data_IF_900999346086
#
_entry.id   IF_900999346086
#
_cell.length_a   1.000
_cell.length_b   1.000
_cell.length_c   1.000
_cell.angle_alpha   90.00
_cell.angle_beta   90.00
_cell.angle_gamma   90.00
#
_symmetry.space_group_name_H-M   'P 1'
#
loop_
_entity.id
_entity.type
_entity.pdbx_description
1 polymer ?
#
# COMPACT_ATOMS: atom_id res chain seq x y z
N UNK A 1 -14.23 8.82 -5.62
CA UNK A 1 -13.09 8.65 -6.15
C UNK A 1 -12.13 8.77 -5.08
N UNK A 2 -11.21 7.38 -4.95
CA UNK A 2 -10.13 7.52 -4.17
C UNK A 2 -9.46 8.61 -3.97
N UNK A 3 -8.94 9.27 -3.18
CA UNK A 3 -8.04 10.31 -2.98
C UNK A 3 -6.32 10.12 -3.27
N UNK A 4 -6.18 9.10 -2.18
CA UNK A 4 -5.01 8.73 -1.94
C UNK A 4 -4.41 7.46 -2.64
N UNK A 5 -3.28 7.00 -2.44
CA UNK A 5 -2.92 5.82 -3.06
C UNK A 5 -2.13 5.32 -1.11
N UNK A 6 -2.42 3.91 -1.05
CA UNK A 6 -1.85 3.05 -0.40
C UNK A 6 -0.68 1.94 -1.12
N UNK A 7 0.49 2.37 -0.51
CA UNK A 7 1.41 1.22 -1.12
C UNK A 7 1.70 0.06 0.12
N UNK A 8 0.89 -0.87 0.04
CA UNK A 8 0.70 -2.29 0.81
C UNK A 8 2.00 -2.98 0.35
N UNK A 9 2.61 -2.97 1.28
CA UNK A 9 4.12 -3.93 1.17
C UNK A 9 3.57 -5.17 1.81
N UNK A 10 3.68 -6.34 0.65
CA UNK A 10 4.06 -7.83 1.44
C UNK A 10 5.18 -8.71 1.17
N UNK A 11 5.58 -9.28 1.91
CA UNK A 11 6.81 -10.06 2.15
C UNK A 11 7.17 -11.61 0.96
N UNK A 12 8.19 -12.47 0.99
CA UNK A 12 8.37 -12.72 2.23
C UNK A 12 9.22 -12.01 3.18
N UNK A 13 10.63 -10.68 2.05
CA UNK A 13 11.08 -10.06 2.67
C UNK A 13 11.02 -9.17 3.46
N UNK A 14 11.64 -8.93 4.66
CA UNK A 14 11.40 -7.91 5.85
C UNK A 14 12.10 -7.25 5.17
N UNK A 15 11.08 -6.09 5.40
CA UNK A 15 12.22 -3.94 4.94
C UNK A 15 11.74 -3.54 6.43
N UNK A 16 12.95 -3.16 6.93
CA UNK A 16 12.89 -2.36 8.16
C UNK A 16 12.46 -1.05 7.59
N UNK A 17 11.69 -0.40 8.38
CA UNK A 17 11.14 1.20 8.42
C UNK A 17 11.78 1.92 9.51
N UNK A 18 12.85 2.47 9.03
CA UNK A 18 13.34 3.11 10.19
C UNK A 18 13.28 4.77 9.81
N UNK A 19 13.77 5.79 10.58
CA UNK A 19 14.01 7.30 10.32
C UNK A 19 14.10 7.79 9.09
N UNK A 20 15.29 7.17 8.25
CA UNK A 20 15.63 7.54 6.80
C UNK A 20 14.62 6.89 5.92
N UNK A 21 14.48 6.06 5.52
CA UNK A 21 13.63 5.25 5.20
C UNK A 21 11.89 6.01 5.20
N UNK A 22 11.96 6.44 6.23
CA UNK A 22 10.12 7.12 6.51
C UNK A 22 10.88 8.54 5.73
N UNK A 23 11.58 9.26 5.54
CA UNK A 23 11.93 10.46 5.50
C UNK A 23 12.54 10.55 3.60
N UNK A 24 12.83 9.55 2.86
CA UNK A 24 12.72 9.64 1.61
C UNK A 24 11.15 9.40 0.90
N UNK A 25 10.63 8.25 1.47
CA UNK A 25 9.06 8.38 1.35
C UNK A 25 8.26 10.38 1.51
N UNK A 26 8.80 10.50 2.72
CA UNK A 26 7.99 12.02 2.98
C UNK A 26 8.52 12.42 1.46
N UNK A 27 9.81 12.87 1.33
CA UNK A 27 10.10 13.82 -0.07
C UNK A 27 8.99 13.30 -1.08
N UNK A 28 8.69 12.32 -1.05
CA UNK A 28 7.89 12.01 -2.40
C UNK A 28 6.62 12.07 -2.22
N UNK A 29 5.94 12.49 -1.06
CA UNK A 29 4.79 12.64 -0.34
C UNK A 29 4.04 11.30 0.32
N UNK A 30 4.89 10.15 0.35
CA UNK A 30 4.11 9.55 0.71
C UNK A 30 4.52 9.20 2.14
N UNK A 31 3.64 9.01 3.50
CA UNK A 31 3.85 9.09 5.06
C UNK A 31 3.59 7.18 5.40
N UNK A 32 3.95 7.26 6.61
CA UNK A 32 3.77 5.79 7.40
C UNK A 32 2.49 6.62 8.16
N UNK A 33 1.79 5.47 8.29
CA UNK A 33 1.00 5.43 9.36
C UNK A 33 1.61 5.36 10.64
N UNK A 34 0.97 6.53 12.09
CA UNK A 34 1.88 6.12 13.56
C UNK A 34 1.67 5.02 14.52
N UNK A 35 1.73 3.65 13.83
CA UNK A 35 1.42 2.61 14.64
C UNK A 35 3.14 2.24 14.81
N UNK A 36 3.01 1.36 16.33
CA UNK A 36 4.52 0.54 16.73
C UNK A 36 4.07 -0.65 16.37
N UNK A 37 5.17 -1.67 16.32
CA UNK A 37 5.87 -2.54 15.57
C UNK A 37 4.83 -3.50 16.18
N UNK A 38 4.69 -3.35 17.62
CA UNK A 38 3.30 -4.27 18.35
C UNK A 38 2.20 -3.93 17.55
N UNK A 39 1.68 -2.83 17.13
CA UNK A 39 0.42 -2.81 16.26
C UNK A 39 0.37 -3.41 15.13
N UNK A 40 1.02 -3.13 14.31
CA UNK A 40 1.95 -3.77 13.24
C UNK A 40 1.89 -5.63 12.84
N UNK A 41 2.36 -6.04 14.27
CA UNK A 41 2.48 -7.74 14.57
C UNK A 41 1.11 -8.10 14.90
N UNK A 42 0.70 -7.12 15.65
CA UNK A 42 -0.94 -8.16 15.54
C UNK A 42 -1.78 -7.71 14.93
N UNK A 43 -1.47 -6.89 14.16
CA UNK A 43 -2.49 -6.81 12.84
C UNK A 43 -1.94 -7.79 11.77
N UNK A 44 -0.96 -7.93 11.74
CA UNK A 44 -0.41 -9.71 11.05
C UNK A 44 -1.28 -10.86 11.63
N UNK A 45 -1.04 -10.88 12.73
CA UNK A 45 -1.71 -11.99 13.55
C UNK A 45 -3.20 -12.42 13.36
N UNK A 46 -3.97 -10.77 13.21
CA UNK A 46 -5.25 -11.15 13.26
C UNK A 46 -6.17 -11.17 11.81
N UNK A 47 -5.11 -10.85 10.46
CA UNK A 47 -5.47 -10.80 9.41
C UNK A 47 -5.42 -12.31 9.33
N UNK A 48 -3.83 -13.30 9.29
CA UNK A 48 -3.61 -14.31 9.11
C UNK A 48 -4.29 -15.36 10.53
N UNK A 49 -4.99 -14.82 11.25
CA UNK A 49 -5.55 -15.49 12.19
C UNK A 49 -4.68 -16.80 12.91
N UNK A 50 -3.31 -16.21 13.43
CA UNK A 50 -2.04 -16.77 13.38
C UNK A 50 -1.96 -16.66 15.43
N UNK A 51 -2.87 -15.80 16.14
CA UNK A 51 -2.87 -15.76 17.19
C UNK A 51 -2.00 -16.89 18.37
N UNK A 52 -3.18 -18.16 17.72
CA UNK A 52 -2.60 -19.17 18.23
C UNK A 52 -1.14 -19.48 18.61
N UNK A 53 -0.53 -19.30 17.40
CA UNK A 53 0.83 -19.81 17.19
C UNK A 53 2.16 -18.72 18.07
N UNK A 54 1.20 -17.76 18.47
CA UNK A 54 1.89 -16.67 18.90
C UNK A 54 1.57 -16.66 20.50
N UNK A 55 1.13 -18.26 21.00
CA UNK A 55 0.47 -18.16 22.56
C UNK A 55 -0.55 -16.78 22.79
N UNK A 56 -1.05 -16.04 21.78
CA UNK A 56 -2.12 -14.98 22.06
C UNK A 56 -3.16 -15.07 21.87
N UNK A 57 -4.44 -14.66 22.35
CA UNK A 57 -5.90 -14.85 22.48
C UNK A 57 -6.11 -13.79 20.99
N UNK A 58 -7.20 -14.52 20.85
CA UNK A 58 -8.43 -13.30 19.75
C UNK A 58 -8.86 -12.07 20.36
N UNK A 59 -8.63 -11.64 21.52
CA UNK A 59 -9.13 -10.48 22.29
C UNK A 59 -7.93 -9.66 22.19
N UNK A 60 -6.19 -10.09 21.97
CA UNK A 60 -5.09 -9.10 22.41
C UNK A 60 -5.00 -8.55 20.79
N UNK A 61 -5.60 -9.38 19.45
CA UNK A 61 -5.15 -9.19 17.95
C UNK A 61 -6.21 -8.55 17.15
N UNK A 62 -7.36 -8.37 18.06
CA UNK A 62 -8.99 -8.49 17.19
C UNK A 62 -8.91 -6.55 16.96
N UNK A 63 -8.92 -6.32 15.84
CA UNK A 63 -9.44 -4.45 15.51
C UNK A 63 -7.98 -4.37 15.59
N UNK A 64 -6.66 -4.71 15.32
CA UNK A 64 -4.94 -4.22 15.09
C UNK A 64 -5.53 -3.62 13.56
N UNK A 65 -5.62 -5.06 12.61
CA UNK A 65 -5.58 -4.03 11.35
C UNK A 65 -6.51 -2.81 11.18
N UNK A 66 -7.76 -2.79 11.66
CA UNK A 66 -8.74 -1.38 11.29
C UNK A 66 -8.21 -0.22 12.13
N UNK A 67 -7.33 -0.86 13.75
CA UNK A 67 -6.61 0.67 13.72
C UNK A 67 -4.80 0.89 12.40
N UNK A 68 -4.65 0.23 12.19
CA UNK A 68 -3.72 0.69 11.29
C UNK A 68 -4.09 0.99 9.49
N UNK A 69 -5.58 0.72 9.38
CA UNK A 69 -5.60 1.16 8.49
C UNK A 69 -6.62 2.56 8.79
N UNK A 70 -7.13 3.01 9.68
CA UNK A 70 -7.67 4.27 10.46
C UNK A 70 -6.44 5.36 10.72
N UNK A 71 -5.47 4.97 10.96
CA UNK A 71 -4.12 5.75 10.84
C UNK A 71 -4.09 5.87 9.60
N UNK A 72 -4.00 5.24 8.97
CA UNK A 72 -3.36 5.45 7.32
C UNK A 72 -4.54 6.46 6.80
N UNK A 73 -5.75 6.22 7.12
CA UNK A 73 -7.10 7.14 6.68
C UNK A 73 -6.69 8.60 7.13
N UNK A 74 -5.98 9.10 8.57
CA UNK A 74 -5.88 9.88 8.72
C UNK A 74 -4.74 11.09 8.30
N UNK A 75 -3.99 10.34 7.63
CA UNK A 75 -2.93 10.76 6.72
C UNK A 75 -3.10 12.18 6.20
N UNK A 76 -4.41 11.94 5.36
CA UNK A 76 -4.83 12.61 4.40
C UNK A 76 -3.15 12.78 3.23
N UNK A 77 -3.02 11.76 2.78
CA UNK A 77 -1.39 11.91 2.12
C UNK A 77 -1.19 10.17 1.62
N UNK A 78 -0.66 10.09 0.24
CA UNK A 78 -0.49 8.53 -0.32
C UNK A 78 0.34 8.04 0.71
N UNK A 79 -0.09 6.75 1.39
CA UNK A 79 0.46 5.92 2.50
C UNK A 79 1.26 4.73 2.02
N UNK A 80 2.32 4.18 2.79
CA UNK A 80 3.01 2.82 2.97
C UNK A 80 2.70 1.80 4.62
N UNK A 81 2.52 1.30 3.94
CA UNK A 81 2.25 0.13 5.25
C UNK A 81 3.22 -1.03 4.94
N UNK A 82 4.15 -1.42 5.89
CA UNK A 82 4.62 -3.07 5.65
C UNK A 82 4.17 -4.20 6.43
N UNK A 83 3.28 -5.09 5.53
CA UNK A 83 3.05 -6.40 6.66
C UNK A 83 3.50 -7.51 5.88
N UNK A 84 5.16 -8.05 6.22
CA UNK A 84 5.45 -8.81 5.41
C UNK A 84 4.67 -10.19 5.16
N UNK A 85 4.36 -10.58 6.42
CA UNK A 85 3.83 -11.67 6.89
C UNK A 85 2.14 -11.91 5.59
N UNK A 86 1.32 -11.10 5.44
CA UNK A 86 0.53 -11.07 4.88
C UNK A 86 0.58 -11.87 3.30
N UNK A 87 2.20 -11.80 3.14
CA UNK A 87 2.60 -12.67 2.05
C UNK A 87 1.95 -14.40 2.10
N UNK A 88 1.77 -14.84 2.77
CA UNK A 88 0.89 -16.27 3.58
C UNK A 88 -0.62 -16.12 3.44
N UNK A 89 -1.35 -14.84 3.62
CA UNK A 89 -2.66 -14.88 3.57
C UNK A 89 -3.46 -15.42 2.88
N UNK A 90 -4.20 -16.55 3.13
CA UNK A 90 -5.07 -17.24 1.84
C UNK A 90 -5.86 -15.91 1.29
N UNK A 91 -6.81 -16.09 0.27
CA UNK A 91 -7.75 -15.49 -0.32
C UNK A 91 -8.69 -14.90 0.50
N UNK A 92 -9.28 -15.20 1.53
CA UNK A 92 -10.32 -14.74 2.30
C UNK A 92 -10.13 -13.48 3.27
N UNK A 93 -8.68 -14.06 3.81
CA UNK A 93 -7.47 -13.23 4.55
C UNK A 93 -7.05 -11.80 4.13
N UNK A 94 -6.86 -12.13 2.62
CA UNK A 94 -5.83 -10.90 1.81
C UNK A 94 -7.53 -9.89 1.40
N UNK A 95 -8.85 -10.72 0.98
CA UNK A 95 -10.18 -10.10 0.44
C UNK A 95 -10.22 -9.17 2.00
N UNK A 96 -10.04 -9.53 3.22
CA UNK A 96 -10.83 -8.87 4.54
C UNK A 96 -9.92 -7.87 4.61
N UNK A 97 -8.26 -7.78 4.06
CA UNK A 97 -7.38 -7.10 4.47
C UNK A 97 -7.38 -6.00 3.68
N UNK A 98 -7.80 -6.06 2.47
CA UNK A 98 -7.78 -4.78 1.29
C UNK A 98 -9.36 -4.36 1.63
N UNK A 99 -10.37 -5.07 2.27
CA UNK A 99 -11.46 -4.10 2.82
C UNK A 99 -11.59 -3.59 3.61
N UNK A 100 -10.37 -3.70 4.59
CA UNK A 100 -10.34 -2.39 5.43
C UNK A 100 -10.03 -1.38 5.03
N UNK A 101 -9.26 -1.03 4.03
CA UNK A 101 -8.69 -0.30 3.16
C UNK A 101 -9.61 0.62 2.16
N UNK A 102 -10.70 0.13 1.98
CA UNK A 102 -12.04 0.33 1.33
C UNK A 102 -12.07 2.02 1.10
N UNK A 103 -11.60 3.07 -0.14
CA UNK A 103 -11.23 4.41 -0.41
C UNK A 103 -10.64 4.83 -0.04
N UNK A 104 -9.11 3.87 -0.15
CA UNK A 104 -7.98 4.33 -0.63
C UNK A 104 -7.98 3.65 -2.10
N UNK A 105 -7.07 3.92 -2.93
CA UNK A 105 -6.13 3.30 -4.10
C UNK A 105 -4.88 2.13 -3.78
N UNK A 106 -5.25 1.21 -3.65
CA UNK A 106 -4.62 0.44 -2.97
C UNK A 106 -3.36 0.38 -4.09
N UNK A 107 -2.40 -0.25 -3.87
CA UNK A 107 -0.90 -0.99 -4.54
C UNK A 107 -0.40 -1.64 -4.17
N UNK A 108 0.12 -2.54 -4.37
CA UNK A 108 0.17 -4.20 -3.58
C UNK A 108 2.15 -3.90 -4.15
N UNK A 109 2.88 -3.64 -3.45
CA UNK A 109 3.86 -3.89 -3.26
C UNK A 109 4.81 -5.16 -2.78
N UNK A 110 5.45 -6.27 -3.62
CA UNK A 110 6.05 -7.51 -3.60
C UNK A 110 7.71 -7.01 -3.27
N UNK A 111 7.91 -8.51 -2.16
CA UNK A 111 9.34 -8.43 -1.99
C UNK A 111 9.52 -9.94 -2.69
N UNK A 112 9.02 -10.70 -3.60
CA UNK A 112 8.72 -12.61 -3.20
C UNK A 112 10.49 -13.34 -3.22
N UNK A 113 10.21 -14.13 -2.79
CA UNK A 113 11.75 -14.77 -2.86
C UNK A 113 12.31 -15.17 -4.62
N UNK A 114 11.35 -15.04 -5.67
CA UNK A 114 11.65 -15.01 -6.97
C UNK A 114 10.75 -14.20 -7.33
N UNK A 115 10.86 -13.55 -8.61
CA UNK A 115 10.59 -12.71 -8.88
C UNK A 115 8.90 -12.91 -10.03
N UNK A 116 8.48 -14.27 -9.94
CA UNK A 116 7.69 -14.57 -10.63
C UNK A 116 6.68 -15.23 -9.67
N UNK A 117 7.27 -15.38 -8.41
CA UNK A 117 6.02 -15.79 -7.39
C UNK A 117 5.67 -14.96 -6.48
N UNK A 118 4.63 -14.33 -7.33
CA UNK A 118 3.66 -13.35 -6.90
C UNK A 118 2.62 -14.12 -6.37
N UNK A 119 1.76 -13.61 -5.19
CA UNK A 119 0.97 -13.94 -4.30
C UNK A 119 -0.65 -13.60 -4.77
N UNK A 120 -1.20 -14.90 -5.56
CA UNK A 120 -2.18 -14.91 -6.34
C UNK A 120 -3.40 -14.59 -5.46
N UNK A 121 -3.49 -14.73 -3.99
CA UNK A 121 -4.35 -14.29 -2.72
C UNK A 121 -4.65 -12.95 -3.68
N UNK A 122 -3.52 -11.95 -3.14
CA UNK A 122 -3.40 -10.24 -3.05
C UNK A 122 -3.45 -9.97 -4.68
N UNK A 123 -2.66 -10.52 -5.71
CA UNK A 123 -2.60 -10.10 -6.86
C UNK A 123 -4.39 -10.10 -7.89
N UNK A 124 -5.12 -10.64 -7.53
CA UNK A 124 -6.81 -10.87 -7.77
C UNK A 124 -7.41 -9.93 -7.54
N UNK A 125 -6.82 -9.21 -6.30
CA UNK A 125 -7.61 -8.06 -5.57
C UNK A 125 -7.69 -6.56 -6.06
N UNK A 126 -6.10 -6.41 -6.67
CA UNK A 126 -6.08 -5.07 -7.57
C UNK A 126 -6.05 -5.12 -8.79
N UNK A 127 -5.78 -4.03 -9.61
CA UNK A 127 -5.44 -3.84 -11.14
C UNK A 127 -4.39 -4.44 -11.09
N UNK A 128 -3.93 -5.29 -12.16
CA UNK A 128 -2.59 -5.23 -12.85
C UNK A 128 -1.37 -3.73 -12.79
N UNK A 129 -1.68 -3.09 -12.82
CA UNK A 129 -1.30 -2.12 -12.89
C UNK A 129 -0.88 -1.22 -11.58
N UNK A 130 -1.30 -2.44 -10.57
CA UNK A 130 -0.91 -2.10 -9.54
C UNK A 130 -0.25 -2.90 -8.20
N UNK A 131 0.08 -3.45 -9.21
CA UNK A 131 1.14 -4.72 -8.78
C UNK A 131 2.51 -4.60 -8.85
N UNK A 132 3.35 -4.13 -7.77
CA UNK A 132 4.52 -4.11 -8.02
C UNK A 132 5.57 -5.18 -7.28
N UNK A 133 6.38 -5.99 -8.44
CA UNK A 133 7.42 -7.03 -7.77
C UNK A 133 8.60 -5.80 -7.76
N UNK A 134 9.57 -5.91 -6.08
CA UNK A 134 10.88 -5.44 -6.09
C UNK A 134 11.64 -6.50 -5.65
N UNK A 135 12.66 -6.45 -5.80
CA UNK A 135 14.13 -7.72 -5.56
C UNK A 135 13.44 -7.42 -4.00
N UNK A 136 14.16 -8.78 -3.93
CA UNK A 136 14.33 -9.40 -2.34
C UNK A 136 16.09 -9.05 -1.83
N UNK A 137 15.84 -8.41 -0.60
CA UNK A 137 17.00 -8.41 -0.57
C UNK A 137 18.03 -7.26 -0.50
N UNK A 138 17.07 -6.17 -0.73
CA UNK A 138 17.68 -4.90 -0.97
C UNK A 138 17.59 -4.29 0.56
N UNK A 139 18.94 -3.37 0.34
CA UNK A 139 19.35 -2.14 1.66
C UNK A 139 17.93 -1.66 1.44
N UNK A 140 17.48 -1.37 2.94
CA UNK A 140 16.35 0.02 3.23
C UNK A 140 15.82 0.78 2.63
N UNK A 141 17.33 1.52 2.44
CA UNK A 141 17.60 2.83 1.50
C UNK A 141 17.28 3.07 -0.03
N UNK A 142 17.96 1.36 -0.74
CA UNK A 142 17.15 1.00 -2.06
C UNK A 142 15.52 0.42 -1.93
N UNK A 143 15.36 -0.06 -1.05
CA UNK A 143 13.91 -0.42 -1.19
C UNK A 143 13.12 1.21 -1.14
N UNK A 144 13.40 2.25 -0.35
CA UNK A 144 12.80 3.22 -0.63
C UNK A 144 12.78 3.71 -1.79
N UNK A 145 13.81 3.66 -2.17
CA UNK A 145 14.23 4.52 -3.65
C UNK A 145 13.29 3.55 -4.58
N UNK A 146 13.33 2.53 -4.82
CA UNK A 146 12.39 1.93 -5.76
C UNK A 146 10.66 2.45 -5.26
N UNK A 147 10.27 2.56 -3.90
CA UNK A 147 9.18 2.81 -3.82
C UNK A 147 8.70 4.13 -4.22
N UNK A 148 9.81 5.13 -4.18
CA UNK A 148 9.78 6.07 -4.38
C UNK A 148 9.96 6.14 -5.84
N UNK A 149 10.35 5.49 -6.48
CA UNK A 149 10.08 5.41 -8.15
C UNK A 149 8.66 5.20 -8.25
N UNK A 150 8.30 4.02 -8.10
CA UNK A 150 7.11 3.49 -7.53
C UNK A 150 5.96 4.48 -7.36
N UNK A 151 6.05 5.25 -6.29
CA UNK A 151 5.21 6.20 -6.11
C UNK A 151 4.88 7.55 -6.88
N UNK A 152 6.21 8.14 -7.60
CA UNK A 152 6.49 8.98 -8.35
C UNK A 152 5.71 8.63 -9.63
N UNK A 153 5.62 7.79 -10.23
CA UNK A 153 5.12 7.12 -11.80
C UNK A 153 3.71 7.10 -10.99
N UNK A 154 3.06 7.07 -10.13
CA UNK A 154 1.94 6.77 -10.29
C UNK A 154 1.06 7.98 -9.91
N UNK A 155 2.25 9.06 -9.57
CA UNK A 155 1.90 10.47 -9.36
C UNK A 155 1.45 11.03 -10.75
N UNK A 156 2.54 11.00 -11.73
CA UNK A 156 2.86 11.44 -12.85
C UNK A 156 1.46 10.61 -13.75
N UNK A 157 1.37 9.64 -13.52
CA UNK A 157 -0.20 8.92 -14.56
C UNK A 157 -1.28 9.58 -14.09
N UNK A 158 -1.15 10.21 -12.67
CA UNK A 158 -2.61 10.81 -11.85
C UNK A 158 -2.66 12.46 -12.79
N UNK A 159 -1.53 13.10 -12.31
CA UNK A 159 -1.36 14.78 -13.21
C UNK A 159 -1.27 14.51 -14.51
N UNK A 160 -1.08 13.25 -15.34
CA UNK A 160 -1.73 13.24 -16.72
C UNK A 160 -2.82 13.01 -17.42
N UNK A 161 -3.36 12.04 -16.23
CA UNK A 161 -4.94 11.98 -16.38
C UNK A 161 -5.84 13.19 -16.42
N UNK A 162 -5.28 14.07 -15.30
CA UNK A 162 -6.06 15.83 -14.71
C UNK A 162 -5.82 16.08 -15.75
N UNK A 163 -4.36 16.47 -16.42
CA UNK A 163 -4.30 17.35 -17.68
C UNK A 163 -5.33 16.88 -18.77
N UNK A 164 -5.27 15.89 -19.20
CA UNK A 164 -5.77 15.49 -20.22
C UNK A 164 -7.56 16.17 -20.18
N UNK A 165 -7.59 16.02 -19.19
CA UNK A 165 -9.18 16.01 -18.54
C UNK A 165 -9.66 17.90 -19.12
N UNK A 166 -8.59 18.97 -18.21
CA UNK A 166 -8.65 20.05 -18.37
C UNK A 166 -8.49 20.14 -19.53
N UNK A 167 -7.63 20.05 -20.44
CA UNK A 167 -7.32 20.25 -21.68
C UNK A 167 -8.50 19.84 -22.77
N UNK A 168 -9.70 19.03 -22.36
CA UNK A 168 -11.22 18.34 -23.26
C UNK A 168 -11.81 19.27 -22.37
N UNK A 169 -12.09 19.95 -21.20
CA UNK A 169 -12.83 20.92 -21.03
C UNK A 169 -12.46 21.96 -21.48
N UNK A 170 -11.05 22.53 -21.52
CA UNK A 170 -11.09 24.27 -22.36
C UNK A 170 -11.36 23.94 -23.59
N UNK A 171 -11.50 22.70 -24.30
CA UNK A 171 -11.68 22.71 -25.99
C UNK A 171 -13.54 22.89 -25.62
N UNK A 172 -14.19 22.02 -25.32
CA UNK A 172 -15.54 22.08 -25.19
C UNK A 172 -16.29 23.53 -24.85
N UNK A 173 -15.31 24.32 -23.92
CA UNK A 173 -15.81 25.60 -23.64
C UNK A 173 -15.46 26.52 -24.83
N UNK A 174 -14.16 26.38 -25.42
CA UNK A 174 -14.30 27.08 -26.62
C UNK A 174 -15.15 26.64 -28.24
N UNK A 175 -15.81 25.42 -27.98
CA UNK A 175 -16.33 25.37 -28.86
C UNK A 175 -18.24 25.83 -28.61
N UNK A 176 -18.26 25.83 -27.66
CA UNK A 176 -19.25 26.15 -26.76
C UNK A 176 -19.39 28.09 -27.17
N UNK A 177 -18.31 28.89 -26.93
CA UNK A 177 -18.13 30.36 -27.63
C UNK A 177 -17.87 30.58 -28.85
N UNK A 178 -17.73 29.65 -29.49
CA UNK A 178 -17.76 29.87 -31.05
C UNK A 178 -19.39 29.84 -32.11
N UNK A 179 -20.26 29.07 -31.16
CA UNK A 179 -21.55 28.61 -31.45
C UNK A 179 -22.31 30.19 -30.94
#
# INVERSE_FOLDING_TARGET
MAKHQLFLHIGPDVVEVDADVRERLAAVGVRTPDASQTDLHHADLEIRRAHRSADLTRKDVEGAWAKVCRRAFRLKSDAFVSQPGFFEADADQAALAVDGLAGLKVHLVVTPETRDDLPVAWTRLVKPGRVHAIEPGLAPADFAAELARIALTQEKARLDKALSKVKKRRKQVKDQLAA
#
